data_IF_801282049657
#
_entry.id   IF_801282049657
#
_cell.length_a   1.000
_cell.length_b   1.000
_cell.length_c   1.000
_cell.angle_alpha   90.00
_cell.angle_beta   90.00
_cell.angle_gamma   90.00
#
_symmetry.space_group_name_H-M   'P 1'
#
loop_
_entity.id
_entity.type
_entity.pdbx_description
1 polymer ?
#
# COMPACT_ATOMS: atom_id res chain seq x y z
N UNK A 1 -1.16 -3.89 8.27
CA UNK A 1 -1.29 -2.52 8.88
C UNK A 1 -1.84 -2.52 10.25
N UNK A 2 -1.85 -1.56 10.78
CA UNK A 2 -2.60 -1.18 12.36
C UNK A 2 -4.05 -1.69 12.70
N UNK A 3 -4.04 -3.03 13.50
CA UNK A 3 -5.52 -3.20 13.48
C UNK A 3 -6.15 -1.92 14.02
N UNK A 4 -7.81 -2.23 13.77
CA UNK A 4 -8.47 -1.57 14.64
C UNK A 4 -8.96 -1.92 15.72
N UNK A 5 -8.65 -0.50 16.79
CA UNK A 5 -8.82 -0.96 18.51
C UNK A 5 -10.30 -1.17 18.20
N UNK A 6 -11.26 -0.71 17.81
CA UNK A 6 -13.35 -0.90 18.04
C UNK A 6 -13.34 -2.03 17.54
N UNK A 7 -12.65 -3.00 16.56
CA UNK A 7 -12.94 -4.58 15.84
C UNK A 7 -11.89 -4.43 15.26
N UNK A 8 -11.70 -6.12 16.25
CA UNK A 8 -10.14 -6.85 15.88
C UNK A 8 -10.45 -7.23 14.35
N UNK A 9 -11.37 -7.50 13.67
CA UNK A 9 -11.48 -8.23 11.94
C UNK A 9 -10.93 -7.47 11.43
N UNK A 10 -10.93 -6.13 11.61
CA UNK A 10 -10.71 -4.69 10.61
C UNK A 10 -9.04 -4.55 11.00
N UNK A 11 -8.50 -3.24 9.98
CA UNK A 11 -7.26 -2.66 10.26
C UNK A 11 -7.71 -1.01 10.13
N UNK A 12 -7.01 -0.41 10.30
CA UNK A 12 -6.69 1.17 10.13
C UNK A 12 -6.29 1.58 8.80
N UNK A 13 -7.15 1.07 7.49
CA UNK A 13 -6.69 1.42 6.20
C UNK A 13 -7.66 2.38 5.68
N UNK A 14 -7.18 3.10 4.23
CA UNK A 14 -8.25 3.79 3.28
C UNK A 14 -7.45 3.55 2.35
N UNK A 15 -9.08 3.60 1.29
CA UNK A 15 -8.47 3.81 -0.37
C UNK A 15 -9.43 4.72 -0.79
N UNK A 16 -8.86 5.59 -2.07
CA UNK A 16 -9.40 6.55 -2.37
C UNK A 16 -10.01 6.29 -3.90
N UNK A 17 -11.58 6.20 -3.81
CA UNK A 17 -12.12 6.15 -4.89
C UNK A 17 -12.53 6.79 -6.15
N UNK A 18 -11.64 7.12 -7.42
CA UNK A 18 -11.83 8.13 -8.34
C UNK A 18 -13.63 7.78 -8.92
N UNK A 19 -14.13 8.65 -9.37
CA UNK A 19 -15.45 8.69 -10.21
C UNK A 19 -15.31 8.05 -11.82
N UNK A 20 -16.67 7.92 -11.74
CA UNK A 20 -16.38 7.31 -13.31
C UNK A 20 -16.04 5.99 -13.80
N UNK A 21 -15.85 5.21 -12.82
CA UNK A 21 -15.39 3.94 -12.82
C UNK A 21 -14.23 4.04 -12.58
N UNK A 22 -13.39 4.78 -12.49
CA UNK A 22 -11.71 4.65 -12.64
C UNK A 22 -11.50 3.69 -11.21
N UNK A 23 -12.21 3.81 -10.08
CA UNK A 23 -11.72 3.22 -8.93
C UNK A 23 -10.62 3.87 -8.14
N UNK A 24 -10.01 2.88 -7.37
CA UNK A 24 -8.73 2.89 -6.69
C UNK A 24 -7.90 3.47 -7.36
N UNK A 25 -7.30 5.35 -6.66
CA UNK A 25 -6.40 5.78 -6.89
C UNK A 25 -5.37 6.17 -6.21
N UNK A 26 -5.76 5.64 -4.92
CA UNK A 26 -4.79 5.98 -3.06
C UNK A 26 -4.77 5.18 -2.57
N UNK A 27 -4.05 4.36 -2.04
CA UNK A 27 -4.29 3.03 -1.28
C UNK A 27 -3.49 3.79 0.43
N UNK A 28 -4.08 3.56 1.27
CA UNK A 28 -3.26 4.22 2.60
C UNK A 28 -3.57 3.21 4.04
N UNK A 29 -2.67 3.23 4.92
CA UNK A 29 -3.26 2.87 6.15
C UNK A 29 -2.00 3.56 7.56
N UNK A 30 -3.01 3.49 8.39
CA UNK A 30 -1.50 3.34 9.90
C UNK A 30 -0.74 2.51 9.75
N UNK A 31 0.11 2.41 9.96
CA UNK A 31 1.39 1.20 10.10
C UNK A 31 1.35 0.56 11.54
N UNK A 32 1.56 -0.44 11.95
CA UNK A 32 1.57 -1.37 12.81
C UNK A 32 2.79 -0.82 13.89
N UNK A 33 2.84 -0.03 14.81
CA UNK A 33 3.64 0.61 15.97
C UNK A 33 4.08 -0.45 17.35
N UNK A 34 3.41 -1.42 17.66
CA UNK A 34 3.84 -2.10 18.17
C UNK A 34 4.53 -3.63 18.10
N UNK A 35 5.63 -3.41 18.18
CA UNK A 35 6.84 -4.43 17.90
C UNK A 35 6.07 -6.29 17.89
N UNK A 36 5.82 -6.68 18.76
CA UNK A 36 5.43 -8.31 19.03
C UNK A 36 4.22 -8.50 18.01
N UNK A 37 3.44 -7.44 17.68
CA UNK A 37 1.74 -7.54 17.09
C UNK A 37 2.66 -7.81 14.94
N UNK A 38 3.83 -7.02 14.99
CA UNK A 38 4.22 -6.93 13.99
C UNK A 38 4.79 -7.83 13.18
N UNK A 39 5.89 -8.70 14.46
CA UNK A 39 6.20 -10.03 14.16
C UNK A 39 5.46 -10.96 14.55
N UNK A 40 4.61 -10.96 15.19
CA UNK A 40 3.01 -12.18 15.12
C UNK A 40 2.84 -12.64 13.67
N UNK A 41 2.37 -11.03 13.18
CA UNK A 41 1.74 -11.11 11.86
C UNK A 41 3.03 -11.51 10.94
N UNK A 42 3.89 -11.47 10.97
CA UNK A 42 5.54 -11.75 9.67
C UNK A 42 5.48 -13.09 9.85
N UNK A 43 4.98 -13.77 11.11
CA UNK A 43 5.12 -15.53 11.17
C UNK A 43 3.32 -16.00 10.51
N UNK A 44 2.53 -15.41 10.91
CA UNK A 44 1.64 -15.52 10.13
C UNK A 44 1.37 -15.46 8.86
N UNK A 45 2.41 -14.89 8.46
CA UNK A 45 1.95 -14.48 6.79
C UNK A 45 3.32 -15.68 6.29
N UNK A 46 4.15 -16.50 7.52
CA UNK A 46 5.24 -17.47 6.88
C UNK A 46 5.96 -16.21 5.78
N UNK A 47 6.59 -15.13 6.44
CA UNK A 47 7.63 -13.99 5.89
C UNK A 47 8.65 -14.46 6.90
N UNK A 48 10.13 -14.26 6.02
CA UNK A 48 11.51 -14.51 6.77
C UNK A 48 11.79 -13.33 7.63
N UNK A 49 11.62 -13.30 8.30
CA UNK A 49 11.96 -11.87 9.78
C UNK A 49 13.26 -11.35 9.66
N UNK A 50 14.03 -12.34 9.01
CA UNK A 50 15.57 -11.91 8.84
C UNK A 50 15.56 -10.69 7.72
N UNK A 51 14.69 -10.80 6.85
CA UNK A 51 14.64 -9.74 5.58
C UNK A 51 13.70 -8.37 6.16
N UNK A 52 13.36 -8.81 7.06
CA UNK A 52 12.46 -7.24 7.93
C UNK A 52 12.95 -6.95 8.80
N UNK A 53 14.56 -6.87 9.36
CA UNK A 53 14.96 -6.76 10.57
C UNK A 53 14.96 -5.87 10.75
N UNK A 54 16.01 -4.56 9.81
CA UNK A 54 15.37 -3.73 9.73
C UNK A 54 14.46 -2.56 10.14
N UNK A 55 13.72 -3.32 9.40
CA UNK A 55 12.13 -3.13 9.53
C UNK A 55 11.49 -3.22 11.26
N UNK A 56 11.61 -3.88 11.57
CA UNK A 56 11.67 -4.01 13.11
C UNK A 56 12.37 -3.30 14.20
N UNK A 57 13.73 -2.88 13.70
CA UNK A 57 14.22 -1.79 14.81
C UNK A 57 13.38 -0.41 14.56
N UNK A 58 12.51 -0.49 13.35
CA UNK A 58 12.03 0.71 13.56
C UNK A 58 10.72 0.96 14.64
N UNK A 59 10.40 -0.08 14.97
CA UNK A 59 9.75 -0.30 16.34
C UNK A 59 10.58 -0.71 17.56
N UNK A 60 11.51 -1.04 17.62
CA UNK A 60 12.88 -0.93 18.44
C UNK A 60 13.12 0.05 19.16
N UNK A 61 13.72 1.22 18.43
CA UNK A 61 14.49 2.07 18.82
C UNK A 61 13.25 3.55 18.18
N UNK A 62 12.88 3.68 19.01
CA UNK A 62 11.74 5.00 19.09
C UNK A 62 10.59 5.30 18.12
N UNK A 63 9.83 4.11 18.15
CA UNK A 63 8.29 4.31 17.81
C UNK A 63 7.57 5.09 18.21
N UNK A 64 6.84 5.25 17.31
CA UNK A 64 5.76 6.05 17.58
C UNK A 64 4.58 6.06 16.11
N UNK A 65 3.24 6.38 16.26
CA UNK A 65 2.25 6.10 15.81
C UNK A 65 2.59 7.26 14.46
N UNK A 66 2.67 6.18 13.29
CA UNK A 66 2.85 6.86 11.79
C UNK A 66 1.52 5.87 11.17
N UNK A 67 1.44 6.87 9.69
CA UNK A 67 0.63 6.64 8.61
C UNK A 67 1.08 6.94 7.56
N UNK A 68 1.02 6.50 6.43
CA UNK A 68 1.29 6.40 4.95
C UNK A 68 0.12 6.29 3.95
N UNK A 69 0.53 6.65 2.52
CA UNK A 69 -0.41 6.52 1.19
C UNK A 69 0.36 5.86 0.30
N UNK A 70 0.24 5.07 -0.80
CA UNK A 70 0.56 5.42 -2.17
C UNK A 70 -0.34 6.16 -2.84
N UNK A 71 0.16 6.97 -3.57
CA UNK A 71 -0.80 7.60 -5.09
C UNK A 71 -0.47 6.70 -5.98
N UNK A 72 -0.92 6.28 -7.27
CA UNK A 72 -1.17 5.75 -8.57
C UNK A 72 -1.01 7.00 -9.44
N UNK A 73 -0.36 7.17 -9.91
CA UNK A 73 0.04 8.23 -10.89
C UNK A 73 -0.71 8.11 -12.36
N UNK A 74 -0.41 6.99 -12.97
CA UNK A 74 -0.76 6.66 -14.14
C UNK A 74 -2.49 6.44 -14.08
N UNK A 75 -3.15 5.78 -13.16
CA UNK A 75 -4.22 5.95 -12.63
C UNK A 75 -5.08 7.35 -12.17
N UNK A 76 -4.59 8.11 -11.35
CA UNK A 76 -4.77 9.41 -11.47
C UNK A 76 -4.99 10.04 -12.64
N UNK A 77 -3.70 9.76 -13.64
CA UNK A 77 -3.84 11.12 -15.15
C UNK A 77 -4.88 9.96 -15.67
N UNK A 78 -5.14 9.18 -15.68
CA UNK A 78 -6.02 8.02 -16.57
C UNK A 78 -7.32 9.15 -16.10
N UNK A 79 -7.76 9.08 -14.81
CA UNK A 79 -8.99 9.85 -14.49
C UNK A 79 -9.06 11.40 -14.88
N UNK A 80 -8.22 12.02 -14.76
CA UNK A 80 -8.41 13.44 -15.00
C UNK A 80 -8.05 13.62 -16.59
N UNK A 81 -7.44 13.06 -17.33
CA UNK A 81 -7.67 13.36 -18.92
C UNK A 81 -9.16 12.36 -19.76
N UNK A 82 -9.56 11.58 -18.63
CA UNK A 82 -10.44 10.56 -19.55
C UNK A 82 -10.31 9.88 -20.13
N UNK A 83 -9.27 8.71 -19.95
CA UNK A 83 -8.39 8.04 -21.25
C UNK A 83 -9.05 6.68 -20.29
N UNK A 84 -9.55 6.01 -20.94
CA UNK A 84 -10.01 4.24 -20.75
C UNK A 84 -8.94 3.22 -20.26
N UNK A 85 -7.80 3.58 -20.51
CA UNK A 85 -6.63 2.34 -20.49
C UNK A 85 -5.79 2.79 -19.80
N UNK A 86 -5.17 2.84 -18.48
CA UNK A 86 -3.86 3.30 -17.94
C UNK A 86 -2.65 3.05 -18.89
N UNK A 87 -2.03 2.05 -19.58
CA UNK A 87 -1.37 2.25 -20.30
C UNK A 87 -0.54 3.81 -20.92
N UNK A 88 -2.05 4.43 -21.55
CA UNK A 88 -1.74 5.48 -22.33
C UNK A 88 -0.83 6.85 -21.28
N UNK A 89 -0.96 6.36 -20.11
CA UNK A 89 -0.67 7.58 -18.67
C UNK A 89 0.94 7.54 -18.99
N UNK A 90 1.65 6.61 -19.77
CA UNK A 90 3.07 6.02 -19.58
C UNK A 90 3.86 6.22 -21.33
N UNK A 91 4.33 6.93 -21.14
CA UNK A 91 5.20 6.75 -22.52
C UNK A 91 5.49 5.72 -23.27
N UNK A 92 6.51 4.73 -22.27
CA UNK A 92 6.66 3.39 -22.69
C UNK A 92 5.86 2.54 -21.38
N UNK A 93 4.86 2.38 -21.81
CA UNK A 93 4.13 1.28 -20.89
C UNK A 93 4.71 -0.55 -20.81
N UNK A 94 4.94 -1.24 -19.85
CA UNK A 94 5.03 -2.43 -19.65
C UNK A 94 3.68 -3.14 -19.46
N UNK A 95 3.78 -4.38 -19.93
CA UNK A 95 2.43 -4.86 -19.92
C UNK A 95 3.38 -6.48 -20.21
N UNK A 96 2.33 -7.90 -19.50
CA UNK A 96 2.97 -9.00 -20.00
C UNK A 96 3.72 -9.50 -21.51
N UNK A 97 3.00 -8.95 -22.34
CA UNK A 97 2.51 -8.90 -23.61
C UNK A 97 3.79 -8.11 -24.57
N UNK A 98 4.12 -6.90 -23.82
CA UNK A 98 5.03 -5.48 -23.93
C UNK A 98 6.22 -5.20 -23.14
N UNK A 99 7.18 -5.22 -24.04
CA UNK A 99 8.55 -5.29 -22.88
C UNK A 99 9.31 -3.90 -23.74
N UNK A 100 9.31 -3.87 -25.06
CA UNK A 100 10.00 -3.16 -25.99
C UNK A 100 9.23 -1.83 -26.55
N UNK A 101 9.31 -0.62 -27.15
CA UNK A 101 10.43 -0.35 -26.31
C UNK A 101 10.67 -0.25 -24.86
#
# INVERSE_FOLDING_TARGET
MKENPDDSNTVLCNDLLAPEGYGEIIGGSQREDDLNRLMARIREEDLPEQAYAWYLDLRRYGSFPHSGFGLGLERTVAWITGRHHIREMIPFPRLMNRLYP
#
